data_IF_974746497573
#
_entry.id   IF_974746497573
#
_cell.length_a   1.000
_cell.length_b   1.000
_cell.length_c   1.000
_cell.angle_alpha   90.00
_cell.angle_beta   90.00
_cell.angle_gamma   90.00
#
_symmetry.space_group_name_H-M   'P 1'
#
loop_
_entity.id
_entity.type
_entity.pdbx_description
1 polymer ?
#
# COMPACT_ATOMS: atom_id res chain seq x y z
N UNK A 1 1.24 13.56 5.64
CA UNK A 1 1.29 11.56 6.31
C UNK A 1 2.51 11.04 6.12
N UNK A 2 3.14 10.92 7.15
CA UNK A 2 4.57 10.22 6.91
C UNK A 2 4.01 8.37 7.05
N UNK A 3 4.33 7.47 6.05
CA UNK A 3 3.88 5.98 6.21
C UNK A 3 4.45 5.35 6.44
N UNK A 4 4.23 3.92 7.40
CA UNK A 4 5.38 2.84 7.50
C UNK A 4 5.67 2.36 6.19
N UNK A 5 7.01 1.75 6.60
CA UNK A 5 7.54 0.88 5.63
C UNK A 5 6.21 0.25 4.95
N UNK A 6 6.49 -0.14 3.29
CA UNK A 6 5.53 -1.24 2.84
C UNK A 6 6.28 -2.39 2.59
N UNK A 7 5.09 -3.56 2.99
CA UNK A 7 5.68 -4.56 3.24
C UNK A 7 4.54 -5.46 2.42
N UNK A 8 5.16 -7.08 1.96
CA UNK A 8 4.62 -7.45 1.35
C UNK A 8 4.59 -7.16 -0.07
N UNK A 9 3.47 -7.65 -1.14
CA UNK A 9 2.82 -7.53 -2.18
C UNK A 9 3.02 -6.21 -2.56
N UNK A 10 2.96 -5.05 -1.97
CA UNK A 10 2.66 -4.32 -2.33
C UNK A 10 4.25 -2.82 -2.15
N UNK A 11 5.19 -4.04 -1.86
CA UNK A 11 6.44 -3.29 -1.52
C UNK A 11 7.44 -3.25 -3.11
N UNK A 12 6.45 -4.00 -4.06
CA UNK A 12 7.60 -3.60 -5.42
C UNK A 12 6.36 -2.42 -5.98
N UNK A 13 5.49 -1.92 -5.76
CA UNK A 13 4.69 -1.42 -6.13
C UNK A 13 4.95 -0.04 -5.80
N UNK A 14 5.70 0.00 -4.36
CA UNK A 14 5.71 1.40 -4.05
C UNK A 14 7.22 1.72 -3.90
N UNK A 15 8.15 0.51 -4.55
CA UNK A 15 9.55 0.93 -5.14
C UNK A 15 9.26 1.98 -6.50
N UNK A 16 8.53 1.77 -7.64
CA UNK A 16 8.35 1.82 -8.69
C UNK A 16 7.97 3.42 -8.68
N UNK A 17 6.88 3.58 -8.04
CA UNK A 17 5.82 4.67 -8.20
C UNK A 17 5.78 5.52 -6.58
N UNK A 18 6.49 5.33 -5.90
CA UNK A 18 6.89 5.64 -4.29
C UNK A 18 5.44 5.32 -3.26
N UNK A 19 5.75 5.54 -1.95
CA UNK A 19 4.99 4.68 -1.27
C UNK A 19 3.50 5.73 -1.22
N UNK A 20 3.47 6.88 -1.14
CA UNK A 20 1.84 7.76 -1.57
C UNK A 20 1.33 7.18 -2.77
N UNK A 21 2.12 7.19 -3.48
CA UNK A 21 1.05 6.72 -4.92
C UNK A 21 0.77 5.34 -4.64
N UNK A 22 1.34 4.12 -4.32
CA UNK A 22 0.77 3.11 -4.03
C UNK A 22 0.01 3.29 -3.18
N UNK A 23 -0.03 4.09 -2.17
CA UNK A 23 -0.96 3.91 -0.90
C UNK A 23 -2.24 4.27 -1.04
N UNK A 24 -2.14 5.48 -2.47
CA UNK A 24 -3.75 5.96 -2.77
C UNK A 24 -3.86 4.55 -3.90
N UNK A 25 -3.15 4.35 -4.89
CA UNK A 25 -3.94 3.16 -5.61
C UNK A 25 -4.53 1.90 -4.92
N UNK A 26 -3.75 1.40 -3.49
CA UNK A 26 -4.44 0.22 -2.31
C UNK A 26 -5.70 0.79 -2.08
N UNK A 27 -5.96 2.64 -1.64
CA UNK A 27 -7.01 2.93 -0.99
C UNK A 27 -8.63 2.97 -2.21
N UNK A 28 -7.44 2.77 -3.53
CA UNK A 28 -8.74 3.30 -4.39
C UNK A 28 -9.49 1.97 -4.94
N UNK A 29 -8.18 0.96 -5.17
CA UNK A 29 -8.39 -0.22 -5.74
C UNK A 29 -7.76 -1.69 -5.18
N UNK A 30 -7.41 -1.29 -4.44
CA UNK A 30 -6.45 -2.66 -3.64
C UNK A 30 -7.61 -3.71 -3.64
N UNK A 31 -7.14 -4.96 -4.26
CA UNK A 31 -7.69 -6.09 -4.40
C UNK A 31 -8.11 -6.44 -5.78
N UNK A 32 -8.25 -5.56 -6.52
CA UNK A 32 -9.38 -5.84 -8.33
C UNK A 32 -8.09 -5.45 -9.04
N UNK A 33 -8.23 -5.28 -10.06
CA UNK A 33 -7.64 -4.99 -11.13
C UNK A 33 -7.75 -4.07 -11.93
N UNK A 34 -6.71 -3.33 -12.03
CA UNK A 34 -6.56 -2.29 -12.99
C UNK A 34 -6.26 -1.96 -14.69
N UNK A 35 -6.38 -1.40 -15.38
CA UNK A 35 -5.94 -1.29 -16.49
C UNK A 35 -5.00 0.02 -16.97
N UNK A 36 -3.55 -0.91 -16.84
CA UNK A 36 -2.19 0.61 -17.38
C UNK A 36 -2.30 0.59 -18.92
N UNK A 37 -2.80 1.62 -18.98
CA UNK A 37 -2.63 2.00 -20.10
C UNK A 37 -0.94 2.07 -20.85
N UNK A 38 -0.96 2.12 -21.91
CA UNK A 38 0.56 2.68 -23.03
C UNK A 38 0.72 3.65 -22.83
N UNK A 39 -0.19 4.81 -23.29
CA UNK A 39 0.05 5.99 -22.80
C UNK A 39 -0.92 6.46 -21.71
N UNK A 40 0.14 6.70 -20.75
CA UNK A 40 -0.79 7.47 -19.78
C UNK A 40 -0.89 8.99 -19.29
N UNK A 41 -0.36 9.26 -19.64
CA UNK A 41 -0.89 10.99 -19.75
C UNK A 41 -2.06 11.39 -20.14
N UNK A 42 -2.75 11.78 -18.97
CA UNK A 42 -4.11 12.31 -18.76
C UNK A 42 -5.14 11.12 -18.79
N UNK A 43 -4.59 10.18 -18.41
CA UNK A 43 -5.69 9.23 -17.70
C UNK A 43 -6.09 8.85 -16.57
N UNK A 44 -6.90 8.45 -16.22
CA UNK A 44 -7.56 8.39 -14.89
C UNK A 44 -6.47 7.82 -13.75
N UNK A 45 -5.71 6.73 -14.04
CA UNK A 45 -4.39 6.49 -13.13
C UNK A 45 -3.41 7.51 -13.33
N UNK A 46 -3.40 8.66 -13.75
CA UNK A 46 -2.33 9.76 -14.09
C UNK A 46 -3.22 10.47 -12.94
N UNK A 47 -4.54 10.45 -12.79
CA UNK A 47 -5.15 11.54 -12.10
C UNK A 47 -5.08 10.72 -10.81
N UNK A 48 -4.91 9.79 -10.70
CA UNK A 48 -4.95 9.37 -9.14
C UNK A 48 -3.74 9.24 -8.42
N UNK A 49 -2.43 8.73 -9.08
CA UNK A 49 -1.40 8.72 -8.45
C UNK A 49 -0.13 9.68 -9.13
N UNK A 50 -0.60 10.40 -10.08
CA UNK A 50 0.72 11.24 -10.50
C UNK A 50 0.99 11.03 -11.98
N UNK A 51 1.43 12.10 -12.97
CA UNK A 51 1.79 11.72 -14.09
C UNK A 51 3.18 10.32 -14.20
N UNK A 52 4.06 11.26 -13.66
CA UNK A 52 5.32 10.47 -13.66
C UNK A 52 5.32 9.24 -13.04
N UNK A 53 4.80 8.92 -12.27
CA UNK A 53 4.28 7.61 -11.08
C UNK A 53 3.24 6.59 -12.53
N UNK A 54 2.78 7.17 -13.12
CA UNK A 54 1.87 6.58 -14.05
C UNK A 54 2.34 5.95 -14.98
N UNK A 55 3.35 7.16 -15.56
CA UNK A 55 4.38 6.32 -16.61
C UNK A 55 5.40 5.54 -15.99
N UNK A 56 6.14 5.41 -15.02
CA UNK A 56 6.86 4.40 -14.25
C UNK A 56 6.05 2.86 -13.81
N UNK A 57 4.94 2.76 -14.21
CA UNK A 57 3.62 1.70 -13.97
C UNK A 57 4.11 1.37 -15.22
N UNK A 58 4.37 1.88 -16.29
CA UNK A 58 3.82 1.23 -17.86
C UNK A 58 5.07 1.11 -17.97
N UNK A 59 5.92 1.42 -17.90
CA UNK A 59 7.27 0.99 -18.27
C UNK A 59 7.71 -0.10 -17.35
N UNK A 60 7.62 -0.71 -16.18
CA UNK A 60 7.95 -1.58 -15.11
C UNK A 60 7.20 -2.83 -15.30
N UNK A 61 5.62 -2.46 -15.54
CA UNK A 61 4.43 -3.44 -15.31
C UNK A 61 3.68 -3.37 -16.68
N UNK A 62 4.47 -3.17 -17.21
CA UNK A 62 4.13 -3.92 -19.19
C UNK A 62 2.35 -3.02 -19.55
N UNK A 63 2.65 -1.48 -19.78
CA UNK A 63 1.43 -0.64 -20.58
C UNK A 63 0.46 -1.26 -21.61
N UNK A 64 -0.83 -1.29 -21.08
CA UNK A 64 -1.20 -2.03 -22.46
C UNK A 64 -2.18 -3.23 -21.89
N UNK A 65 -2.07 -3.61 -20.60
CA UNK A 65 -2.83 -4.67 -19.38
C UNK A 65 -2.90 -4.52 -18.70
N UNK A 66 -3.73 -5.48 -17.72
CA UNK A 66 -4.60 -5.27 -16.93
C UNK A 66 -3.62 -5.79 -16.00
N UNK A 67 -3.16 -5.54 -14.40
CA UNK A 67 -2.75 -5.98 -13.15
C UNK A 67 -3.38 -5.51 -12.17
N UNK A 68 -3.61 -6.81 -11.29
CA UNK A 68 -3.78 -6.98 -10.12
C UNK A 68 -2.97 -5.51 -8.56
N UNK A 69 -3.92 -4.72 -8.47
CA UNK A 69 -3.64 -3.77 -7.09
C UNK A 69 -3.55 -4.68 -5.57
N UNK A 70 -1.97 -4.88 -4.84
CA UNK A 70 -2.59 -5.27 -3.85
C UNK A 70 -3.63 -4.97 -2.85
N UNK A 71 -4.11 -5.67 -1.51
CA UNK A 71 -4.84 -5.27 -1.16
C UNK A 71 -4.00 -4.20 -0.24
N UNK A 72 -2.90 -4.66 0.32
CA UNK A 72 -2.50 -4.07 1.11
C UNK A 72 -2.80 -3.85 2.54
N UNK A 73 -3.43 -4.86 3.00
CA UNK A 73 -4.22 -4.92 4.59
C UNK A 73 -3.49 -3.97 5.49
N UNK A 74 -2.15 -4.83 6.22
CA UNK A 74 -1.40 -4.92 7.06
C UNK A 74 -0.57 -3.45 6.93
N UNK A 75 -0.01 -2.92 6.07
CA UNK A 75 0.30 -1.77 5.22
C UNK A 75 -1.08 -0.57 5.57
N UNK A 76 -1.76 -0.75 4.95
CA UNK A 76 -2.53 0.07 5.41
C UNK A 76 -3.09 0.64 6.89
N UNK A 77 -3.44 -1.05 7.65
CA UNK A 77 -3.83 -1.05 9.26
C UNK A 77 -2.93 0.05 9.84
N UNK A 78 -1.40 -0.52 9.46
CA UNK A 78 -0.51 0.74 9.95
C UNK A 78 -0.29 2.05 9.93
N UNK A 79 -0.89 2.46 8.76
CA UNK A 79 -1.05 3.62 8.23
C UNK A 79 -1.98 4.37 8.76
N UNK A 80 -3.48 4.00 8.77
CA UNK A 80 -4.12 4.34 9.38
C UNK A 80 -3.98 4.55 11.20
N UNK A 81 -3.29 3.85 11.95
CA UNK A 81 -3.40 3.81 12.98
C UNK A 81 -2.19 4.66 13.72
N UNK A 82 -1.20 5.03 12.66
CA UNK A 82 -0.20 5.93 12.86
C UNK A 82 -0.72 7.36 12.83
N UNK A 83 -1.75 7.50 11.86
CA UNK A 83 -2.73 8.55 11.49
C UNK A 83 -3.16 8.70 12.80
N UNK A 84 -3.65 8.42 13.53
CA UNK A 84 -4.45 8.29 15.06
C UNK A 84 -5.67 7.56 14.75
N UNK A 85 -5.49 6.72 13.66
CA UNK A 85 -7.30 6.89 13.72
C UNK A 85 -7.59 5.67 14.81
N UNK A 86 -8.87 5.75 15.06
CA UNK A 86 -9.29 4.45 16.27
C UNK A 86 -8.85 3.28 15.85
N UNK A 87 -9.00 2.20 16.22
CA UNK A 87 -9.66 0.53 15.86
C UNK A 87 -11.27 0.33 15.23
N UNK A 88 -12.30 0.82 15.90
CA UNK A 88 -12.89 0.61 15.50
C UNK A 88 -13.09 1.77 13.64
N UNK A 89 -12.45 2.50 13.62
CA UNK A 89 -12.26 3.49 12.61
C UNK A 89 -11.66 2.99 11.09
N UNK A 90 -10.98 2.12 11.48
CA UNK A 90 -9.78 1.13 10.87
C UNK A 90 -10.51 0.03 10.14
N UNK A 91 -11.59 -0.74 11.38
CA UNK A 91 -12.28 -1.89 10.90
C UNK A 91 -13.38 -1.63 10.04
N UNK A 92 -14.07 -0.12 9.80
CA UNK A 92 -14.56 0.65 9.03
C UNK A 92 -14.45 0.47 8.27
N UNK A 93 -12.73 0.96 7.36
CA UNK A 93 -12.66 1.65 6.40
C UNK A 93 -12.83 0.79 5.79
N UNK A 94 -11.67 -0.56 5.95
CA UNK A 94 -10.79 -1.47 5.40
C UNK A 94 -12.04 -3.11 5.30
N UNK A 95 -13.07 -2.54 6.18
CA UNK A 95 -14.47 -3.81 6.11
C UNK A 95 -14.28 -4.90 6.71
N UNK A 96 -13.02 -5.09 7.74
CA UNK A 96 -12.70 -6.41 8.32
C UNK A 96 -13.16 -6.00 10.04
N UNK A 97 -13.08 -7.77 10.91
CA UNK A 97 -13.60 -7.57 12.38
C UNK A 97 -12.08 -6.64 13.06
N UNK A 98 -12.84 -5.77 13.97
CA UNK A 98 -11.98 -4.97 15.27
C UNK A 98 -10.55 -6.39 15.36
N UNK A 99 -11.37 -7.52 15.71
CA UNK A 99 -10.09 -8.15 16.35
C UNK A 99 -9.35 -8.77 15.20
N UNK A 100 -9.19 -8.51 13.81
CA UNK A 100 -8.25 -8.70 12.91
C UNK A 100 -7.75 -7.47 12.89
N UNK A 101 -8.17 -6.21 13.41
CA UNK A 101 -6.91 -5.39 13.23
C UNK A 101 -6.07 -5.35 14.66
N UNK A 102 -6.75 -5.54 15.85
CA UNK A 102 -6.10 -5.82 16.60
C UNK A 102 -4.77 -6.87 16.52
N UNK A 103 -5.07 -8.08 15.88
CA UNK A 103 -4.18 -9.01 15.67
C UNK A 103 -3.46 -8.80 14.45
N UNK A 104 -3.86 -7.99 13.58
CA UNK A 104 -2.39 -7.19 12.44
C UNK A 104 -1.76 -6.11 12.98
N UNK A 105 -1.99 -5.44 14.57
CA UNK A 105 -1.01 -4.73 15.40
C UNK A 105 -0.43 -5.03 16.14
N UNK A 106 -0.70 -5.88 16.41
CA UNK A 106 0.07 -6.95 17.95
C UNK A 106 0.80 -7.78 17.06
N UNK A 107 1.27 -8.92 15.88
CA UNK A 107 1.96 -9.08 15.05
C UNK A 107 3.27 -8.37 14.48
N UNK A 108 2.57 -7.30 14.38
CA UNK A 108 3.47 -5.76 13.60
C UNK A 108 4.87 -5.71 14.76
N UNK A 109 3.90 -5.10 16.25
CA UNK A 109 5.23 -4.97 17.33
C UNK A 109 5.71 -5.95 17.57
N UNK A 110 5.24 -7.33 17.52
CA UNK A 110 6.15 -8.46 17.68
C UNK A 110 7.37 -8.57 16.83
N UNK A 111 7.29 -8.51 15.46
CA UNK A 111 8.32 -8.31 14.55
C UNK A 111 8.88 -6.92 14.74
N UNK A 112 8.69 -6.23 15.25
CA UNK A 112 9.31 -5.07 15.70
C UNK A 112 10.14 -4.96 16.93
N UNK A 113 10.00 -5.80 17.96
CA UNK A 113 10.63 -6.50 18.66
C UNK A 113 11.80 -6.99 18.42
N UNK A 114 11.29 -8.20 17.93
CA UNK A 114 12.31 -9.24 17.51
C UNK A 114 13.08 -7.98 16.56
N UNK A 115 12.96 -7.51 15.72
CA UNK A 115 14.28 -7.16 14.68
C UNK A 115 14.81 -5.67 15.76
N UNK A 116 14.41 -5.51 16.96
CA UNK A 116 15.15 -4.84 17.72
C UNK A 116 16.42 -5.53 18.59
N UNK A 117 15.72 -6.67 18.93
CA UNK A 117 16.39 -7.76 19.53
C UNK A 117 17.52 -8.27 18.88
N UNK A 118 17.75 -8.45 17.41
CA UNK A 118 18.50 -8.97 16.43
C UNK A 118 19.14 -7.68 15.99
N UNK A 119 19.83 -6.59 15.91
CA UNK A 119 20.02 -5.69 15.13
C UNK A 119 20.80 -6.06 13.58
N UNK A 120 20.33 -5.95 12.72
CA UNK A 120 21.07 -6.05 11.26
C UNK A 120 22.80 -5.95 11.61
N UNK A 121 23.16 -5.19 12.15
CA UNK A 121 25.01 -4.42 11.82
C UNK A 121 25.47 -5.31 13.02
N UNK A 122 24.88 -6.09 13.28
CA UNK A 122 26.42 -7.29 14.12
C UNK A 122 26.86 -8.11 13.24
#
# INVERSE_FOLDING_TARGET
MTLPRPIGAIARLAQVIGPEAAFRLAEAHGGTRIYVPHRTAGSELARLIGEAEAAAMAREFRGGAQMKVPVAREWRVAAYRAAGETYDAIAVRLGIDIATVHRILRNQELTTRQLNLFPADI
#
